data_IF_912940465734
#
_entry.id   IF_912940465734
#
_cell.length_a   1.000
_cell.length_b   1.000
_cell.length_c   1.000
_cell.angle_alpha   90.00
_cell.angle_beta   90.00
_cell.angle_gamma   90.00
#
_symmetry.space_group_name_H-M   'P 1'
#
loop_
_entity.id
_entity.type
_entity.pdbx_description
1 polymer ?
#
# COMPACT_ATOMS: atom_id res chain seq x y z
N UNK A 1 8.64 -8.93 5.92
CA UNK A 1 7.02 -9.29 6.53
C UNK A 1 6.12 -10.31 5.00
N UNK A 2 5.66 -9.26 4.47
CA UNK A 2 5.18 -10.04 2.88
C UNK A 2 6.21 -10.86 2.30
N UNK A 3 7.33 -10.16 1.80
CA UNK A 3 8.39 -11.05 0.86
C UNK A 3 8.47 -12.65 1.82
N UNK A 4 8.51 -12.62 2.78
CA UNK A 4 8.53 -13.77 3.23
C UNK A 4 7.34 -14.79 3.23
N UNK A 5 6.11 -13.96 3.59
CA UNK A 5 4.84 -14.79 3.63
C UNK A 5 4.97 -15.26 1.90
N UNK A 6 4.91 -15.03 1.23
CA UNK A 6 5.61 -14.67 -0.50
C UNK A 6 5.96 -16.53 -0.70
N UNK A 7 7.23 -16.38 0.01
CA UNK A 7 8.18 -17.52 -0.23
C UNK A 7 7.00 -19.17 0.34
N UNK A 8 5.86 -18.73 0.96
CA UNK A 8 5.37 -20.16 1.68
C UNK A 8 4.66 -21.05 1.00
N UNK A 9 4.64 -22.27 0.73
CA UNK A 9 3.24 -23.07 0.02
C UNK A 9 2.06 -23.30 0.92
N UNK A 10 1.44 -22.31 0.79
CA UNK A 10 0.03 -21.99 1.28
C UNK A 10 -1.38 -22.86 0.86
N UNK A 11 -1.74 -23.68 1.07
CA UNK A 11 -2.58 -24.35 0.98
C UNK A 11 -3.75 -23.78 1.70
N UNK A 12 -4.31 -23.46 2.62
CA UNK A 12 -5.17 -22.95 3.19
C UNK A 12 -4.58 -21.37 4.02
N UNK A 13 -5.96 -20.45 4.02
CA UNK A 13 -5.56 -19.29 4.72
C UNK A 13 -6.80 -18.70 4.97
N UNK A 14 -6.75 -17.73 6.01
CA UNK A 14 -8.01 -16.76 6.50
C UNK A 14 -7.62 -15.29 6.42
N UNK A 15 -8.26 -14.27 5.46
CA UNK A 15 -8.32 -13.06 5.33
C UNK A 15 -8.89 -12.73 6.62
N UNK A 16 -8.54 -11.02 7.59
CA UNK A 16 -9.21 -10.62 8.51
C UNK A 16 -10.47 -10.18 7.86
N UNK A 17 -10.98 -9.60 6.51
CA UNK A 17 -12.19 -8.92 5.92
C UNK A 17 -12.21 -9.67 4.41
N UNK A 18 -13.17 -9.90 4.00
CA UNK A 18 -13.24 -9.85 2.62
C UNK A 18 -13.61 -11.53 2.42
N UNK A 19 -13.53 -11.59 1.01
CA UNK A 19 -13.94 -12.85 0.72
C UNK A 19 -12.43 -14.25 1.02
N UNK A 20 -12.54 -15.18 0.73
CA UNK A 20 -11.37 -16.07 0.51
C UNK A 20 -11.63 -17.17 -1.04
N UNK A 21 -12.54 -16.22 -1.98
CA UNK A 21 -11.99 -16.49 -3.53
C UNK A 21 -10.87 -16.81 -4.36
N UNK A 22 -10.06 -16.25 -3.79
CA UNK A 22 -8.67 -15.58 -4.09
C UNK A 22 -7.74 -16.62 -4.31
N UNK A 23 -6.90 -17.06 -5.20
CA UNK A 23 -5.64 -17.70 -4.34
C UNK A 23 -4.58 -16.82 -3.52
N UNK A 24 -3.81 -17.36 -2.67
CA UNK A 24 -3.09 -16.73 -1.71
C UNK A 24 -1.79 -16.12 -2.31
N UNK A 25 -1.36 -16.37 -2.96
CA UNK A 25 -0.23 -15.34 -4.20
C UNK A 25 -0.43 -14.18 -4.39
N UNK A 26 -1.77 -14.66 -5.56
CA UNK A 26 -2.44 -13.51 -5.90
C UNK A 26 -2.61 -12.02 -4.95
N UNK A 27 -3.05 -12.93 -3.68
CA UNK A 27 -3.22 -11.70 -2.48
C UNK A 27 -2.14 -10.85 -2.02
N UNK A 28 -1.17 -11.74 -1.80
CA UNK A 28 -0.20 -10.78 -0.94
C UNK A 28 1.01 -10.09 -2.21
N UNK A 29 0.87 -10.81 -3.66
CA UNK A 29 1.34 -10.42 -4.73
C UNK A 29 0.97 -8.86 -4.63
N UNK A 30 -0.68 -8.47 -4.53
CA UNK A 30 -1.76 -7.18 -4.60
C UNK A 30 -1.56 -5.83 -3.60
N UNK A 31 -1.61 -6.82 -2.16
CA UNK A 31 -1.01 -5.81 -1.30
C UNK A 31 0.73 -5.19 -1.30
N UNK A 32 1.59 -6.31 -1.47
CA UNK A 32 2.81 -5.79 -1.69
C UNK A 32 3.27 -4.96 -2.80
N UNK A 33 2.17 -5.36 -3.97
CA UNK A 33 2.31 -4.07 -4.93
C UNK A 33 1.99 -2.84 -4.72
N UNK A 34 0.62 -2.78 -3.62
CA UNK A 34 0.32 -1.24 -3.27
C UNK A 34 1.37 -0.83 -2.39
N UNK A 35 1.56 -1.84 -1.44
CA UNK A 35 2.41 -0.83 -0.65
C UNK A 35 4.15 -0.22 -1.02
N UNK A 36 4.53 -1.36 -2.10
CA UNK A 36 5.86 -0.49 -2.80
C UNK A 36 5.55 0.53 -3.87
N UNK A 37 3.97 0.34 -4.36
CA UNK A 37 3.71 1.61 -4.85
C UNK A 37 3.72 3.20 -3.92
N UNK A 38 3.40 3.15 -2.98
CA UNK A 38 3.07 3.55 -1.74
C UNK A 38 4.62 4.51 -1.48
N UNK A 39 5.39 3.21 -1.21
CA UNK A 39 6.88 4.20 -0.43
C UNK A 39 7.26 4.48 -1.14
N UNK A 40 7.52 4.58 -2.33
CA UNK A 40 8.23 4.91 -4.20
C UNK A 40 7.36 5.91 -3.94
N UNK A 41 5.88 6.36 -4.11
CA UNK A 41 5.89 7.86 -4.44
C UNK A 41 5.51 8.53 -2.86
N UNK A 42 6.03 8.40 -2.14
CA UNK A 42 5.97 9.21 -0.71
C UNK A 42 7.42 9.58 -0.99
N UNK A 43 8.25 8.74 -0.88
CA UNK A 43 9.91 9.21 -0.97
C UNK A 43 9.90 10.29 -1.87
N UNK A 44 9.21 10.13 -2.85
CA UNK A 44 9.69 10.55 -4.49
C UNK A 44 8.82 12.02 -3.91
N UNK A 45 7.50 12.46 -3.57
CA UNK A 45 7.02 13.54 -3.03
C UNK A 45 7.84 14.07 -1.87
N UNK A 46 8.52 13.29 -1.08
CA UNK A 46 9.35 14.08 0.48
C UNK A 46 10.16 14.74 -0.33
N UNK A 47 10.84 14.23 -1.90
CA UNK A 47 12.47 14.10 -2.55
C UNK A 47 12.01 16.05 -2.91
N UNK A 48 11.10 15.75 -3.90
CA UNK A 48 10.39 17.20 -4.68
C UNK A 48 9.59 18.18 -4.02
N UNK A 49 9.95 18.15 -2.45
CA UNK A 49 8.96 19.13 -1.62
C UNK A 49 7.67 19.01 -1.45
N UNK A 50 7.26 17.78 -1.91
CA UNK A 50 5.62 18.19 -2.38
C UNK A 50 5.18 18.22 -0.92
N UNK A 51 4.20 19.22 -0.53
CA UNK A 51 3.47 19.12 0.82
C UNK A 51 2.59 17.73 0.98
N UNK A 52 2.35 17.79 2.17
CA UNK A 52 1.53 16.58 2.57
C UNK A 52 -0.02 16.54 1.96
N UNK A 53 -0.03 17.86 2.31
CA UNK A 53 -1.79 18.04 1.18
C UNK A 53 -1.71 17.71 0.01
N UNK A 54 -0.50 18.30 -0.50
CA UNK A 54 -0.83 17.50 -2.22
C UNK A 54 -0.63 16.38 -2.30
N UNK A 55 0.69 15.69 -1.68
CA UNK A 55 0.71 14.25 -1.45
C UNK A 55 -0.69 13.10 -1.45
N UNK A 56 -1.33 13.67 -0.32
CA UNK A 56 -2.34 12.65 -0.25
C UNK A 56 -3.76 12.82 -1.47
N UNK A 57 -3.28 13.69 -2.38
CA UNK A 57 -3.82 14.05 -3.58
C UNK A 57 -3.50 13.37 -4.97
N UNK A 58 -2.05 13.17 -4.49
CA UNK A 58 -1.25 12.69 -5.92
C UNK A 58 -0.81 11.42 -5.97
N UNK A 59 -0.64 11.18 -4.47
CA UNK A 59 0.81 9.46 -4.36
C UNK A 59 -0.58 8.33 -4.12
N UNK A 60 -0.11 7.13 -5.13
CA UNK A 60 -0.70 6.35 -4.83
C UNK A 60 -1.82 6.03 -5.65
N UNK A 61 -2.42 7.12 -6.64
CA UNK A 61 -4.03 7.64 -7.54
C UNK A 61 -4.21 5.95 -7.93
N UNK A 62 -2.82 5.87 -8.71
CA UNK A 62 -2.70 4.40 -10.01
C UNK A 62 -3.13 3.56 -9.04
N UNK A 63 -3.66 3.04 -7.98
CA UNK A 63 -4.24 2.15 -7.15
C UNK A 63 -5.85 2.62 -7.16
N UNK A 64 -6.32 3.07 -7.62
CA UNK A 64 -7.85 3.59 -6.80
C UNK A 64 -8.98 2.83 -7.16
N UNK A 65 -9.07 2.29 -8.59
CA UNK A 65 -9.93 1.17 -8.80
C UNK A 65 -9.55 -0.32 -8.72
N UNK A 66 -8.38 -0.79 -7.76
CA UNK A 66 -8.04 -2.34 -7.48
C UNK A 66 -8.24 -2.29 -6.18
N UNK A 67 -8.70 -1.10 -5.25
CA UNK A 67 -9.16 -1.40 -3.54
C UNK A 67 -10.66 -0.51 -3.47
N UNK A 68 -11.27 -1.43 -2.84
CA UNK A 68 -12.81 -1.61 -3.28
C UNK A 68 -13.11 -0.23 -1.82
N UNK A 69 -12.49 -0.54 -0.97
CA UNK A 69 -12.38 0.70 0.18
C UNK A 69 -11.52 1.75 -0.13
N UNK A 70 -10.57 2.04 -1.02
CA UNK A 70 -9.78 2.99 -1.62
C UNK A 70 -9.88 4.57 -0.55
N UNK A 71 -10.97 5.22 -1.33
CA UNK A 71 -11.47 6.36 -1.26
C UNK A 71 -11.19 7.15 0.43
N UNK A 72 -11.87 5.77 1.12
CA UNK A 72 -11.85 5.57 2.68
C UNK A 72 -10.43 5.66 3.45
N UNK A 73 -9.64 4.86 2.88
CA UNK A 73 -8.49 4.69 3.61
C UNK A 73 -7.10 5.38 3.55
N UNK A 74 -7.17 5.94 1.87
CA UNK A 74 -6.05 5.62 1.24
C UNK A 74 -5.13 6.77 1.63
N UNK A 75 -5.81 7.95 1.27
CA UNK A 75 -5.31 9.21 1.92
C UNK A 75 -4.74 8.88 3.72
N UNK A 76 -5.52 8.25 4.58
CA UNK A 76 -4.42 7.84 5.55
C UNK A 76 -3.09 7.07 6.02
N UNK A 77 -3.05 6.34 5.06
CA UNK A 77 -2.05 5.61 4.19
C UNK A 77 -1.02 6.36 4.09
N UNK A 78 -1.35 7.44 3.01
CA UNK A 78 -0.50 8.32 2.51
C UNK A 78 -0.11 9.45 3.89
N UNK A 79 -0.90 10.02 4.62
CA UNK A 79 -0.32 10.65 5.72
C UNK A 79 0.56 10.07 6.51
N UNK A 80 0.20 8.89 7.40
CA UNK A 80 0.47 8.06 8.25
C UNK A 80 2.62 7.27 7.36
N UNK A 81 2.44 7.03 6.41
CA UNK A 81 3.45 6.75 5.34
C UNK A 81 4.42 8.38 5.07
N UNK A 82 3.54 9.25 4.70
CA UNK A 82 4.65 10.40 4.85
C UNK A 82 5.64 11.11 6.26
N UNK A 83 4.63 11.23 7.16
CA UNK A 83 4.71 11.01 8.49
C UNK A 83 5.90 10.59 9.10
N UNK A 84 5.97 9.10 8.58
CA UNK A 84 7.31 8.12 9.02
C UNK A 84 8.35 8.25 8.22
N UNK A 85 8.22 8.55 6.73
CA UNK A 85 9.20 8.81 6.02
C UNK A 85 9.90 10.28 6.18
N UNK A 86 9.46 11.36 6.46
CA UNK A 86 10.07 12.59 6.35
C UNK A 86 11.43 12.78 7.40
N UNK A 87 11.47 11.68 8.22
CA UNK A 87 12.36 11.51 9.26
C UNK A 87 13.81 10.57 8.87
N UNK A 88 13.33 9.52 7.78
CA UNK A 88 14.12 8.72 7.54
C UNK A 88 15.01 9.60 6.90
N UNK A 89 17.08 9.32 7.40
CA UNK A 89 18.05 9.48 6.86
C UNK A 89 18.58 9.21 5.84
#
# INVERSE_FOLDING_TARGET
>A
VLEELQKLDVQHYVVGHGSLDRPWDVLISEQQRYFRVLLREVRAAIVNDISLMDAVNTVGWTERDRWHNFDMYHRRNVTTSYTDLEWED
#
